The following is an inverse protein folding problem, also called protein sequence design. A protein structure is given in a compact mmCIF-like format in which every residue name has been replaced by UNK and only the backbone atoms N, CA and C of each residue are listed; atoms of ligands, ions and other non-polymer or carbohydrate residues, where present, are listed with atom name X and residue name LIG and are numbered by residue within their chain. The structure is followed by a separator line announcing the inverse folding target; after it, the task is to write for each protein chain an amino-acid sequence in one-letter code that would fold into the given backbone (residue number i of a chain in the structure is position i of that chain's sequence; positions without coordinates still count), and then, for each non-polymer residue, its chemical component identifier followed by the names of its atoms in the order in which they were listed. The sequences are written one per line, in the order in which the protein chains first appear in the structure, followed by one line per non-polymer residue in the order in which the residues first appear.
data_IF_426443929960
#
_entry.id   IF_426443929960
#
_cell.length_a   1.000
_cell.length_b   1.000
_cell.length_c   1.000
_cell.angle_alpha   90.00
_cell.angle_beta   90.00
_cell.angle_gamma   90.00
#
_symmetry.space_group_name_H-M   'P 1'
#
loop_
_entity.id
_entity.type
_entity.pdbx_description
1 polymer ?
#
# COMPACT_ATOMS: atom_id res chain seq x y z
N UNK A 1 -6.87 11.53 -24.23
CA UNK A 1 -7.21 11.55 -23.17
C UNK A 1 -6.43 11.13 -21.87
N UNK A 2 -6.38 11.33 -20.95
CA UNK A 2 -5.88 11.47 -19.82
C UNK A 2 -5.74 10.19 -19.28
N UNK A 3 -5.06 9.27 -18.70
CA UNK A 3 -5.15 7.90 -18.09
C UNK A 3 -5.21 8.28 -16.90
N UNK A 4 -6.20 7.38 -15.60
CA UNK A 4 -5.32 7.60 -13.86
C UNK A 4 -4.47 6.15 -14.23
N UNK A 5 -3.33 6.20 -13.55
CA UNK A 5 -2.35 4.68 -13.65
C UNK A 5 -2.09 4.76 -12.42
N UNK A 6 -2.58 3.88 -11.91
CA UNK A 6 -1.94 3.27 -10.72
C UNK A 6 -1.18 2.07 -9.78
N UNK A 7 0.24 2.20 -9.34
CA UNK A 7 1.20 1.76 -9.26
C UNK A 7 1.20 1.03 -8.20
N UNK A 8 1.74 -0.50 -7.60
CA UNK A 8 1.93 -0.59 -6.46
C UNK A 8 3.34 -0.41 -6.57
N UNK A 9 3.79 -0.67 -5.21
CA UNK A 9 5.22 -0.08 -4.98
C UNK A 9 5.84 -1.84 -5.06
N UNK A 10 5.51 -2.52 -3.90
CA UNK A 10 6.51 -3.53 -3.67
C UNK A 10 6.65 -4.59 -4.54
N UNK A 11 7.42 -5.38 -5.19
CA UNK A 11 6.97 -6.31 -6.44
C UNK A 11 6.74 -5.64 -7.42
N UNK A 12 6.16 -4.82 -8.13
CA UNK A 12 5.68 -4.02 -8.60
C UNK A 12 6.50 -2.65 -9.33
N UNK A 13 6.94 -1.92 -8.67
CA UNK A 13 7.71 -0.71 -8.74
C UNK A 13 9.12 -0.95 -8.29
N UNK A 14 9.41 -1.93 -7.68
CA UNK A 14 10.78 -1.73 -7.12
C UNK A 14 10.97 -3.40 -6.59
N UNK A 15 11.99 -4.05 -7.05
CA UNK A 15 12.20 -4.97 -6.31
C UNK A 15 11.76 -5.22 -4.84
N UNK A 16 11.60 -6.60 -4.23
CA UNK A 16 11.38 -7.10 -2.56
C UNK A 16 12.45 -6.04 -1.99
N UNK A 17 13.71 -6.01 -1.98
CA UNK A 17 15.65 -5.42 -2.18
C UNK A 17 14.98 -4.04 -2.21
N UNK A 18 14.20 -3.35 -2.65
CA UNK A 18 13.76 -1.68 -2.94
C UNK A 18 14.42 -1.12 -3.89
N UNK A 19 14.93 -2.21 -4.94
CA UNK A 19 15.97 -1.97 -6.70
C UNK A 19 14.84 -1.59 -7.38
N UNK A 20 14.82 -0.13 -7.85
CA UNK A 20 14.15 0.38 -9.24
C UNK A 20 14.96 0.37 -10.43
N UNK A 21 14.93 -0.07 -11.41
CA UNK A 21 15.30 -0.52 -12.41
C UNK A 21 15.29 0.93 -13.05
N UNK A 22 16.04 1.25 -14.46
CA UNK A 22 16.27 2.50 -15.20
C UNK A 22 14.92 2.24 -16.11
N UNK A 23 14.37 0.38 -16.89
CA UNK A 23 13.58 0.52 -17.36
C UNK A 23 11.86 1.15 -16.88
N UNK A 24 11.61 0.40 -15.64
CA UNK A 24 10.64 0.93 -15.05
C UNK A 24 10.41 2.15 -14.91
N UNK A 25 11.29 2.86 -14.43
CA UNK A 25 11.52 4.44 -14.12
C UNK A 25 11.51 5.29 -15.13
N UNK A 26 12.06 4.89 -16.25
CA UNK A 26 12.02 5.40 -17.58
C UNK A 26 10.92 5.75 -18.18
N UNK A 27 10.16 4.20 -18.12
CA UNK A 27 8.70 4.10 -18.61
C UNK A 27 7.56 4.73 -17.41
N UNK A 28 7.96 4.76 -16.11
CA UNK A 28 6.91 5.48 -15.31
C UNK A 28 6.81 7.44 -15.77
N UNK A 29 8.22 7.79 -15.77
CA UNK A 29 8.39 8.97 -16.36
C UNK A 29 8.01 9.37 -17.80
N UNK A 30 8.32 8.57 -18.59
CA UNK A 30 7.54 8.46 -19.90
C UNK A 30 5.86 8.51 -19.95
N UNK A 31 5.21 7.96 -19.19
CA UNK A 31 3.55 7.76 -19.73
C UNK A 31 3.20 9.35 -18.37
N UNK A 32 3.96 9.90 -17.50
CA UNK A 32 3.36 10.89 -16.61
C UNK A 32 3.79 12.33 -17.87
N UNK A 33 5.20 12.34 -18.07
CA UNK A 33 5.19 13.30 -19.44
C UNK A 33 4.42 13.64 -20.98
N UNK A 34 3.10 12.17 -20.99
CA UNK A 34 2.83 11.77 -21.70
C UNK A 34 1.32 12.86 -20.99
N UNK A 35 1.12 13.07 -20.20
CA UNK A 35 0.28 13.71 -19.53
C UNK A 35 -0.69 13.26 -18.92
N UNK A 36 -1.02 11.65 -18.65
CA UNK A 36 -1.16 10.79 -17.40
C UNK A 36 -1.22 10.43 -15.76
N UNK A 37 -1.74 10.94 -15.58
CA UNK A 37 -1.61 10.67 -14.21
C UNK A 37 -0.90 9.61 -13.18
N UNK A 38 0.03 9.90 -13.20
CA UNK A 38 0.51 8.18 -12.62
C UNK A 38 0.41 8.40 -10.51
N UNK A 39 -0.33 7.43 -10.24
CA UNK A 39 -0.33 7.63 -8.66
C UNK A 39 0.36 5.91 -8.12
N UNK A 40 0.78 6.45 -7.51
CA UNK A 40 1.11 5.65 -6.21
C UNK A 40 0.28 4.79 -5.57
N UNK A 41 -0.18 3.52 -5.15
CA UNK A 41 -1.09 3.03 -4.15
C UNK A 41 0.01 1.79 -3.73
N UNK A 42 -0.04 2.27 -2.56
CA UNK A 42 1.13 0.90 -1.71
C UNK A 42 0.65 1.22 -0.26
N UNK A 43 1.19 -0.57 0.65
CA UNK A 43 1.01 -0.62 2.05
C UNK A 43 1.78 -0.04 2.70
N UNK A 44 2.67 0.62 2.10
CA UNK A 44 3.88 1.68 2.49
C UNK A 44 3.20 3.07 3.19
N UNK A 45 3.85 3.09 4.71
CA UNK A 45 4.00 4.57 4.92
C UNK A 45 4.21 6.11 4.40
N UNK A 46 3.74 7.02 4.96
CA UNK A 46 4.27 8.41 3.99
C UNK A 46 5.74 8.47 3.72
N UNK A 47 6.24 8.37 5.13
CA UNK A 47 7.92 8.36 4.59
C UNK A 47 8.63 7.27 4.27
N UNK A 48 7.84 6.24 3.90
CA UNK A 48 8.55 5.24 2.92
C UNK A 48 8.07 5.38 1.59
N UNK A 49 7.15 5.90 1.09
CA UNK A 49 6.70 6.40 -0.20
C UNK A 49 7.26 7.22 -0.92
N UNK A 50 7.34 8.34 -0.49
CA UNK A 50 7.88 9.79 -0.59
C UNK A 50 9.21 9.67 -1.13
N UNK A 51 10.13 8.99 -1.09
CA UNK A 51 11.34 8.80 -1.71
C UNK A 51 11.73 7.25 -2.94
N UNK A 52 10.30 6.84 -2.96
CA UNK A 52 10.24 6.49 -4.44
C UNK A 52 9.98 7.02 -5.05
N UNK A 53 8.36 7.68 -4.74
CA UNK A 53 8.19 9.22 -5.69
C UNK A 53 9.55 9.95 -6.17
N UNK A 54 9.90 10.34 -5.49
CA UNK A 54 11.49 11.22 -5.67
C UNK A 54 12.18 10.41 -7.18
N UNK A 55 12.44 8.82 -6.74
CA UNK A 55 13.07 8.43 -7.74
C UNK A 55 12.23 8.29 -8.68
N UNK A 56 11.54 8.35 -9.18
CA UNK A 56 10.53 7.89 -9.84
C UNK A 56 10.62 9.32 -10.75
N UNK A 57 10.44 10.54 -9.70
CA UNK A 57 10.64 11.72 -10.69
C UNK A 57 9.47 12.53 -11.03
N UNK A 58 8.16 11.59 -9.63
CA UNK A 58 6.55 12.46 -9.32
C UNK A 58 6.58 13.27 -8.65
N UNK A 59 6.98 14.65 -8.64
CA UNK A 59 6.96 15.65 -8.09
C UNK A 59 5.39 16.49 -8.06
N UNK A 60 4.69 15.94 -8.75
CA UNK A 60 3.13 16.64 -8.60
C UNK A 60 2.32 15.30 -8.58
N UNK A 61 0.89 15.65 -8.34
CA UNK A 61 -0.22 14.86 -8.04
C UNK A 61 -0.87 13.83 -6.78
N UNK A 62 -0.93 12.90 -7.39
CA UNK A 62 -1.06 11.95 -5.67
C UNK A 62 -0.22 10.52 -5.29
N UNK A 63 -0.99 10.23 -4.26
CA UNK A 63 -0.02 9.13 -3.82
C UNK A 63 -1.15 8.82 -2.57
N UNK A 64 -0.94 6.82 -2.68
CA UNK A 64 -2.22 6.38 -1.60
C UNK A 64 -0.75 5.62 -0.78
N UNK A 65 -1.22 5.87 0.52
CA UNK A 65 -0.22 5.06 1.31
C UNK A 65 -1.52 4.33 2.00
N UNK A 66 -0.78 3.60 3.13
CA UNK A 66 -0.95 2.52 4.30
C UNK A 66 -2.39 1.91 4.02
N UNK A 67 -2.12 1.16 3.03
CA UNK A 67 -3.43 0.34 1.86
C UNK A 67 -4.63 1.57 1.62
N UNK A 68 -4.76 2.78 1.05
CA UNK A 68 -5.91 3.54 1.34
C UNK A 68 -6.10 4.44 2.20
N UNK A 69 -5.53 4.40 3.99
CA UNK A 69 -5.96 5.26 5.04
C UNK A 69 -5.21 6.49 4.90
N UNK A 70 -4.31 6.36 3.75
CA UNK A 70 -4.14 7.84 3.68
C UNK A 70 -3.74 8.34 1.89
N UNK A 71 -4.33 9.39 1.43
CA UNK A 71 -3.88 10.47 0.65
C UNK A 71 -3.03 11.40 0.62
N UNK A 72 -2.47 11.71 -0.03
CA UNK A 72 -1.48 12.38 -0.29
C UNK A 72 -1.73 13.34 -1.89
N UNK A 73 -1.50 14.57 -1.52
CA UNK A 73 -1.27 15.94 -2.52
C UNK A 73 0.53 15.67 -2.93
N UNK A 74 0.77 15.16 -3.75
CA UNK A 74 2.69 15.38 -4.34
C UNK A 74 2.22 17.18 -4.63
N UNK A 75 3.29 17.98 -4.54
CA UNK A 75 3.54 19.24 -5.28
C UNK A 75 4.75 19.82 -4.77
N UNK A 76 5.81 20.73 -5.91
CA UNK A 76 7.02 20.74 -5.87
C UNK A 76 6.40 22.76 -5.15
N UNK A 77 5.72 23.20 -4.75
CA UNK A 77 5.17 24.53 -3.63
C UNK A 77 5.09 23.99 -2.65
N UNK A 78 5.35 22.62 -2.07
CA UNK A 78 4.70 22.39 -0.64
C UNK A 78 6.04 22.43 -0.27
N UNK A 79 6.08 22.57 1.46
CA UNK A 79 7.47 22.69 1.98
C UNK A 79 8.21 21.12 2.24
N UNK A 80 7.21 20.07 2.45
CA UNK A 80 8.19 18.70 2.21
C UNK A 80 7.60 18.34 0.99
N UNK A 81 7.38 18.47 -0.03
CA UNK A 81 6.75 17.76 -1.10
C UNK A 81 5.88 17.77 -1.53
N UNK A 82 4.80 17.41 -0.41
CA UNK A 82 3.76 16.52 -0.22
C UNK A 82 2.84 17.34 1.27
N UNK A 83 1.56 16.94 0.84
CA UNK A 83 0.67 17.33 2.31
C UNK A 83 -0.27 16.38 1.75
N UNK A 84 -0.94 16.08 3.42
CA UNK A 84 -2.37 14.92 3.42
C UNK A 84 -3.45 15.86 3.08
N UNK A 85 -3.90 14.93 2.41
CA UNK A 85 -5.72 15.52 1.96
C UNK A 85 -6.86 15.05 2.48
N UNK A 86 -6.09 13.01 3.10
CA UNK A 86 -7.72 12.24 3.93
C UNK A 86 -6.19 11.67 4.72
N UNK A 87 -6.94 11.30 5.64
CA UNK A 87 -6.30 10.45 6.92
C UNK A 87 -7.42 9.67 7.46
N UNK A 88 -8.16 8.49 7.08
CA UNK A 88 -9.42 7.54 7.36
C UNK A 88 -8.28 6.81 8.46
N UNK A 89 -8.87 6.82 9.80
CA UNK A 89 -8.44 6.07 11.34
C UNK A 89 -9.78 5.36 11.66
N UNK A 90 -9.61 4.51 12.36
CA UNK A 90 -10.20 3.88 13.28
C UNK A 90 -9.68 3.43 14.82
N UNK A 91 -10.79 3.18 15.38
CA UNK A 91 -10.43 2.60 17.02
C UNK A 91 -9.13 1.30 17.12
N UNK A 92 -8.06 1.17 17.10
CA UNK A 92 -7.55 -0.02 16.94
C UNK A 92 -7.38 -1.12 18.34
N UNK A 93 -8.46 -0.56 18.99
CA UNK A 93 -8.10 -1.49 20.45
C UNK A 93 -8.74 -2.96 20.15
N UNK A 94 -10.25 -2.91 20.15
CA UNK A 94 -11.09 -4.23 19.80
C UNK A 94 -10.17 -4.78 19.31
N UNK A 95 -9.60 -4.46 17.82
CA UNK A 95 -9.22 -5.64 16.87
C UNK A 95 -8.13 -5.99 18.11
N UNK A 96 -7.15 -5.10 18.42
CA UNK A 96 -5.54 -5.63 18.61
C UNK A 96 -5.86 -6.66 20.15
N UNK A 97 -6.78 -6.55 21.07
CA UNK A 97 -7.26 -6.58 22.10
C UNK A 97 -7.56 -8.69 21.99
N UNK A 98 -8.18 -8.47 20.48
CA UNK A 98 -8.58 -9.66 20.11
C UNK A 98 -7.38 -10.67 20.05
N UNK A 99 -6.65 -9.95 18.90
CA UNK A 99 -5.13 -10.41 18.65
C UNK A 99 -4.35 -10.60 19.50
N UNK A 100 -3.99 -9.60 20.62
CA UNK A 100 -2.84 -10.16 21.26
C UNK A 100 -3.36 -11.62 22.57
N UNK A 101 -5.47 -11.96 22.70
CA UNK A 101 -5.26 -12.52 23.19
C UNK A 101 -5.64 -13.69 22.44
N UNK A 102 -4.69 -14.21 21.02
CA UNK A 102 -4.77 -14.90 20.46
C UNK A 102 -3.18 -14.97 20.02
N UNK A 103 -2.48 -14.21 20.24
CA UNK A 103 -1.26 -14.06 20.21
C UNK A 103 -0.49 -13.71 20.92
N UNK A 104 0.01 -13.72 22.48
CA UNK A 104 1.03 -12.95 22.98
C UNK A 104 2.20 -12.36 22.96
N UNK A 105 3.20 -13.03 22.00
CA UNK A 105 3.93 -12.96 22.09
C UNK A 105 4.02 -12.02 20.65
N UNK A 106 3.12 -11.44 19.88
CA UNK A 106 3.03 -10.98 18.57
C UNK A 106 3.60 -9.57 18.90
N UNK A 107 4.40 -8.34 18.18
CA UNK A 107 4.73 -7.41 18.45
C UNK A 107 3.72 -6.68 17.11
N UNK A 108 3.31 -5.40 17.72
CA UNK A 108 2.27 -4.83 17.34
C UNK A 108 3.28 -3.09 17.19
N UNK A 109 2.72 -2.87 16.01
CA UNK A 109 3.40 -1.16 15.19
C UNK A 109 1.87 -0.62 15.21
N UNK A 110 1.46 0.78 15.48
CA UNK A 110 0.59 1.68 15.02
C UNK A 110 1.49 2.70 14.51
N UNK A 111 1.09 2.92 13.35
CA UNK A 111 1.59 4.20 12.76
C UNK A 111 1.07 6.01 13.29
N UNK A 112 2.60 6.03 13.03
CA UNK A 112 2.96 7.65 13.71
C UNK A 112 2.97 8.65 13.12
N UNK A 113 1.99 9.21 11.53
CA UNK A 113 1.85 9.66 10.14
C UNK A 113 2.81 10.41 10.05
N UNK A 114 3.56 9.91 9.16
CA UNK A 114 4.85 11.26 8.74
C UNK A 114 6.13 11.13 9.84
N UNK A 115 5.69 10.15 10.91
CA UNK A 115 7.53 9.93 11.58
C UNK A 115 7.70 8.89 11.99
N UNK A 116 6.60 7.61 11.78
CA UNK A 116 7.25 6.66 12.00
C UNK A 116 6.62 5.27 12.80
N UNK A 117 6.80 4.75 13.81
CA UNK A 117 5.76 4.28 14.39
C UNK A 117 6.00 4.11 15.98
N UNK A 118 4.76 3.91 16.56
CA UNK A 118 5.02 3.44 18.19
C UNK A 118 4.44 2.04 17.96
N UNK A 119 5.46 1.47 18.56
CA UNK A 119 5.75 -0.11 18.85
C UNK A 119 5.57 -1.08 20.20
N UNK A 120 4.86 -1.96 20.31
CA UNK A 120 5.00 -2.84 21.56
C UNK A 120 6.64 -3.31 22.26
N UNK A 121 7.52 -3.88 20.85
CA UNK A 121 8.43 -3.93 21.03
C UNK A 121 9.39 -3.67 20.02
N UNK A 122 10.66 -3.28 19.43
CA UNK A 122 11.36 -3.10 18.39
C UNK A 122 11.16 -4.09 17.17
N UNK A 123 10.62 -4.01 16.22
CA UNK A 123 10.57 -4.60 14.88
C UNK A 123 12.08 -4.86 14.51
N UNK A 124 12.67 -5.74 13.38
CA UNK A 124 13.34 -5.79 12.71
C UNK A 124 13.92 -5.05 12.29
N UNK A 125 15.64 -4.82 11.98
CA UNK A 125 15.86 -3.91 11.06
C UNK A 125 14.72 -3.59 9.61
N UNK A 126 14.97 -2.83 9.18
CA UNK A 126 14.31 -2.89 7.53
C UNK A 126 13.05 -2.93 7.28
N UNK A 127 11.94 -3.72 8.52
CA UNK A 127 10.94 -4.19 8.51
C UNK A 127 9.90 -2.45 8.37
N UNK A 128 10.13 -1.81 9.48
CA UNK A 128 9.36 -0.88 9.43
C UNK A 128 10.54 0.56 9.20
N UNK A 129 10.10 1.64 8.08
CA UNK A 129 10.63 2.75 8.44
C UNK A 129 10.47 4.08 8.67
N UNK A 130 11.62 4.53 9.28
CA UNK A 130 10.82 5.77 10.50
C UNK A 130 11.32 5.42 11.44
N UNK A 131 11.63 6.40 12.56
CA UNK A 131 11.45 6.48 14.19
C UNK A 131 10.46 5.14 14.43
N UNK A 132 11.23 4.39 15.78
CA UNK A 132 10.31 3.19 16.34
C UNK A 132 10.41 3.64 17.25
N UNK A 133 9.56 3.75 18.16
CA UNK A 133 8.98 4.34 19.67
C UNK A 133 8.60 3.29 20.33
N UNK A 134 9.32 2.51 21.80
CA UNK A 134 8.35 1.37 22.00
C UNK A 134 7.63 2.16 23.30
N UNK A 135 6.34 1.80 23.61
CA UNK A 135 4.92 2.33 23.96
C UNK A 135 4.82 1.55 24.77
N UNK A 136 4.18 1.99 26.17
CA UNK A 136 3.05 0.99 26.80
C UNK A 136 1.48 0.44 26.15
N UNK A 137 1.25 -0.68 26.33
CA UNK A 137 0.03 -1.42 25.83
C UNK A 137 -1.23 0.13 25.25
N UNK A 138 -1.90 1.08 26.92
CA UNK A 138 -2.35 1.20 26.45
C UNK A 138 -2.50 2.78 25.82
N UNK A 139 -0.93 3.17 25.30
CA UNK A 139 -0.81 4.05 24.42
C UNK A 139 -0.84 3.76 22.83
N UNK A 140 -0.37 2.46 22.90
CA UNK A 140 -0.73 1.87 21.45
C UNK A 140 -2.23 1.60 21.30
N UNK A 141 -3.13 1.57 21.92
CA UNK A 141 -4.57 1.62 21.89
C UNK A 141 -5.28 2.66 22.05
N UNK A 142 -4.61 3.44 22.37
CA UNK A 142 -5.41 4.80 22.94
C UNK A 142 -5.82 5.86 22.18
N UNK A 143 -5.34 5.69 20.32
CA UNK A 143 -5.54 6.87 20.44
C UNK A 143 -6.35 6.37 18.76
N UNK A 144 -6.94 6.81 17.75
CA UNK A 144 -7.29 6.51 16.25
C UNK A 144 -5.94 5.77 15.20
N UNK A 145 -6.24 5.12 15.04
CA UNK A 145 -4.99 4.85 14.06
C UNK A 145 -5.48 4.60 12.63
N UNK A 146 -3.96 5.27 11.59
CA UNK A 146 -4.71 4.68 10.05
C UNK A 146 -4.23 3.34 9.65
N UNK A 147 -3.60 2.81 10.29
CA UNK A 147 -2.93 1.58 9.92
C UNK A 147 -2.28 0.60 11.35
N UNK A 148 -2.40 -0.19 11.54
CA UNK A 148 -1.88 -1.35 12.77
C UNK A 148 -1.29 -2.29 12.09
N UNK A 149 0.07 -2.72 12.64
CA UNK A 149 0.72 -3.68 12.01
C UNK A 149 0.80 -4.78 13.25
N UNK A 150 0.45 -5.78 12.73
CA UNK A 150 0.53 -6.93 13.90
C UNK A 150 1.47 -8.47 13.71
N UNK A 151 2.78 -8.62 13.83
CA UNK A 151 3.92 -9.36 13.34
C UNK A 151 3.94 -10.77 14.61
N UNK A 152 3.87 -11.82 14.11
CA UNK A 152 3.71 -12.84 14.47
C UNK A 152 5.86 -13.35 14.89
N UNK A 153 6.53 -13.26 15.72
CA UNK A 153 8.01 -14.21 15.82
C UNK A 153 8.35 -15.80 14.80
N UNK A 154 7.11 -16.11 14.97
CA UNK A 154 6.54 -17.53 15.29
C UNK A 154 5.70 -18.25 14.35
N UNK A 155 4.94 -17.23 13.65
CA UNK A 155 4.06 -17.97 12.78
C UNK A 155 3.83 -17.78 11.49
N UNK A 156 3.31 -17.90 10.72
CA UNK A 156 3.01 -17.79 9.17
C UNK A 156 1.63 -17.62 9.14
N UNK A 157 2.14 -16.83 7.39
CA UNK A 157 0.79 -16.16 6.59
C UNK A 157 -0.86 -17.03 6.62
N UNK A 158 -0.05 -18.10 6.56
CA UNK A 158 -1.17 -19.10 6.77
C UNK A 158 -2.02 -19.36 8.31
N UNK A 159 -1.35 -19.21 9.22
CA UNK A 159 -1.41 -19.03 10.54
C UNK A 159 -2.71 -17.43 11.06
N UNK A 160 -2.24 -16.46 10.11
CA UNK A 160 -3.09 -15.67 10.38
C UNK A 160 -4.31 -15.48 9.29
N UNK A 161 -4.00 -15.65 8.33
CA UNK A 161 -5.17 -16.20 7.55
C UNK A 161 -6.22 -17.35 8.12
N UNK A 162 -5.86 -18.47 9.05
CA UNK A 162 -6.91 -19.30 9.82
C UNK A 162 -7.26 -18.23 11.32
N UNK A 163 -6.70 -17.50 11.55
CA UNK A 163 -7.22 -16.74 12.88
C UNK A 163 -8.13 -15.92 12.86
N UNK A 164 -7.40 -14.64 11.26
CA UNK A 164 -8.58 -13.62 11.39
C UNK A 164 -10.16 -14.55 10.69
N UNK A 165 -10.00 -15.47 9.95
CA UNK A 165 -11.65 -16.30 9.64
C UNK A 165 -12.31 -16.94 10.93
N UNK A 166 -11.54 -17.13 11.46
CA UNK A 166 -12.03 -17.81 12.97
C UNK A 166 -12.58 -16.67 13.68
N UNK A 167 -11.67 -15.59 14.43
CA UNK A 167 -11.85 -14.71 14.95
C UNK A 167 -12.94 -13.59 14.67
N UNK A 168 -12.84 -13.30 13.69
CA UNK A 168 -13.94 -12.47 12.70
C UNK A 168 -13.67 -10.69 12.94
N UNK A 169 -12.34 -10.23 12.29
CA UNK A 169 -12.75 -9.32 12.85
C UNK A 169 -13.50 -8.06 12.07
N UNK A 170 -14.11 -7.39 12.24
CA UNK A 170 -15.30 -6.44 12.35
C UNK A 170 -14.83 -5.26 12.57
N UNK A 171 -15.33 -4.49 11.69
CA UNK A 171 -14.80 -3.01 11.61
C UNK A 171 -13.66 -2.54 11.19
N UNK A 172 -12.82 -3.48 10.68
CA UNK A 172 -11.61 -3.42 9.63
C UNK A 172 -11.51 -4.07 8.88
N UNK A 173 -10.52 -3.56 7.52
CA UNK A 173 -10.29 -4.32 6.50
C UNK A 173 -8.78 -4.67 7.50
N UNK A 174 -8.40 -5.86 6.42
CA UNK A 174 -6.78 -6.50 6.82
C UNK A 174 -5.98 -7.12 5.58
N UNK A 175 -5.03 -6.83 5.41
CA UNK A 175 -4.26 -8.45 5.09
C UNK A 175 -2.85 -8.64 5.19
N UNK A 176 -3.06 -9.84 4.74
CA UNK A 176 -1.50 -11.06 5.29
C UNK A 176 -0.83 -10.68 4.17
N UNK A 177 0.42 -10.16 5.06
CA UNK A 177 1.59 -10.27 3.98
C UNK A 177 2.26 -11.70 3.93
N UNK A 178 3.60 -11.77 3.22
CA UNK A 178 4.37 -13.06 2.72
C UNK A 178 4.60 -13.77 4.31
N UNK A 179 4.84 -12.71 5.17
CA UNK A 179 5.59 -13.25 6.46
C UNK A 179 4.70 -12.94 7.17
N UNK A 180 4.63 -13.74 8.63
CA UNK A 180 4.05 -13.29 9.77
C UNK A 180 3.34 -11.85 10.01
N UNK A 181 2.52 -11.39 9.37
CA UNK A 181 2.30 -10.19 9.00
C UNK A 181 1.10 -9.59 8.87
N UNK A 182 0.40 -8.80 9.56
CA UNK A 182 -0.82 -8.56 9.25
C UNK A 182 -1.12 -7.24 9.41
N UNK A 183 -1.48 -6.24 8.46
CA UNK A 183 -1.75 -5.10 8.33
C UNK A 183 -3.49 -4.67 8.54
N UNK A 184 -3.76 -4.30 9.51
CA UNK A 184 -5.42 -3.51 9.58
C UNK A 184 -5.75 -2.41 9.82
N UNK A 185 -6.42 -2.30 8.71
CA UNK A 185 -6.91 -0.84 8.29
C UNK A 185 -8.24 -0.35 8.65
N UNK A 186 -8.82 1.13 8.76
CA UNK A 186 -10.15 1.41 8.53
C UNK A 186 -10.98 0.58 7.98
N UNK A 187 -12.23 -0.23 8.29
CA UNK A 187 -13.46 -0.58 7.51
C UNK A 187 -13.69 0.04 6.22
N UNK A 188 -13.54 -0.71 5.26
CA UNK A 188 -13.85 0.14 3.79
C UNK A 188 -12.83 0.77 3.05
N UNK A 189 -11.94 0.65 3.97
CA UNK A 189 -10.38 1.28 3.26
C UNK A 189 -9.58 0.25 2.29
N UNK A 190 -8.88 0.90 1.51
CA UNK A 190 -8.28 -0.28 0.32
C UNK A 190 -8.20 0.78 -0.25
N UNK A 191 -6.17 -0.04 -1.18
CA UNK A 191 -6.48 0.87 -2.22
C UNK A 191 -7.15 1.61 -3.42
N UNK A 192 -7.97 0.68 -4.04
CA UNK A 192 -8.77 0.81 -4.80
C UNK A 192 -9.85 2.11 -3.76
N UNK A 193 -10.62 1.60 -2.69
CA UNK A 193 -11.41 2.92 -2.40
C UNK A 193 -11.10 4.12 -2.81
N UNK A 194 -9.51 4.28 -2.14
CA UNK A 194 -8.62 5.82 -2.09
C UNK A 194 -8.60 6.10 -3.41
N UNK A 195 -8.26 5.12 -4.37
CA UNK A 195 -8.04 5.88 -5.79
C UNK A 195 -9.27 6.25 -6.54
N UNK A 196 -10.73 5.69 -6.03
CA UNK A 196 -11.55 6.02 -6.30
C UNK A 196 -12.48 7.92 -6.33
N UNK A 197 -11.42 7.92 -5.34
CA UNK A 197 -11.71 9.45 -4.60
C UNK A 197 -10.78 10.48 -5.65
N UNK A 198 -9.10 9.73 -5.72
CA UNK A 198 -8.50 10.68 -6.56
C UNK A 198 -9.00 10.57 -8.11
N UNK A 199 -9.52 9.48 -8.95
CA UNK A 199 -9.77 9.48 -10.11
C UNK A 199 -11.09 10.72 -9.93
N UNK A 200 -12.27 10.45 -9.03
CA UNK A 200 -12.96 11.63 -9.28
C UNK A 200 -12.53 13.44 -9.12
N UNK A 201 -11.44 12.87 -8.14
CA UNK A 201 -10.87 14.51 -7.83
C UNK A 201 -10.26 15.07 -9.24
N UNK A 202 -9.64 14.08 -10.65
CA UNK A 202 -9.11 14.62 -11.53
C UNK A 202 -10.05 14.63 -12.56
N UNK A 203 -11.27 13.77 -12.35
CA UNK A 203 -12.58 14.16 -13.28
C UNK A 203 -12.09 13.34 -14.66
N UNK A 204 -11.18 11.75 -14.15
CA UNK A 204 -11.13 11.21 -14.93
C UNK A 204 -12.09 9.91 -15.11
N UNK A 205 -12.22 9.80 -16.46
CA UNK A 205 -13.63 9.13 -16.22
C UNK A 205 -12.97 7.06 -16.04
N UNK A 206 -14.04 6.25 -15.19
CA UNK A 206 -13.66 5.01 -14.45
C UNK A 206 -13.05 4.22 -15.91
N UNK A 207 -13.57 4.25 -17.41
CA UNK A 207 -12.80 3.62 -18.40
C UNK A 207 -12.04 4.02 -18.62
N UNK A 208 -10.83 5.30 -18.18
CA UNK A 208 -9.57 5.75 -18.42
C UNK A 208 -9.04 5.09 -17.50
N UNK A 209 -9.10 4.44 -16.55
CA UNK A 209 -8.18 3.83 -15.65
C UNK A 209 -7.40 2.65 -15.86
N UNK A 210 -5.69 2.27 -15.51
CA UNK A 210 -5.02 1.35 -15.03
C UNK A 210 -4.33 1.07 -13.99
N UNK A 211 -4.77 0.14 -13.75
CA UNK A 211 -4.07 -0.50 -12.07
C UNK A 211 -3.01 -2.12 -12.59
N UNK A 212 -1.82 -2.02 -11.90
CA UNK A 212 -0.89 -2.34 -11.63
C UNK A 212 -0.20 -3.15 -10.36
N UNK A 213 -0.46 -4.28 -9.79
CA UNK A 213 0.07 -4.93 -8.91
C UNK A 213 0.64 -6.37 -8.94
N UNK A 214 0.60 -6.62 -7.37
CA UNK A 214 1.53 -8.18 -6.91
C UNK A 214 0.46 -9.34 -6.14
N UNK A 215 0.29 -8.03 -4.96
CA UNK A 215 -0.49 -8.89 -3.88
C UNK A 215 -1.50 -9.04 -3.47
N UNK A 216 -2.81 -9.65 -2.58
CA UNK A 216 -3.76 -9.71 -2.53
C UNK A 216 -3.71 -8.33 -1.62
N UNK A 217 -2.95 -7.29 -1.67
CA UNK A 217 -3.74 -6.36 -0.92
C UNK A 217 -4.30 -5.07 -1.99
N UNK A 218 -3.50 -5.93 -3.30
CA UNK A 218 -3.82 -5.05 -4.91
C UNK A 218 -5.11 -5.61 -5.40
N UNK A 219 -6.10 -6.73 -4.97
CA UNK A 219 -7.22 -6.73 -5.62
C UNK A 219 -8.32 -6.42 -5.77
N UNK A 220 -8.16 -5.27 -4.95
CA UNK A 220 -9.69 -4.20 -5.01
C UNK A 220 -9.12 -3.07 -5.96
N UNK A 221 -7.97 -2.90 -5.82
CA UNK A 221 -7.37 -2.02 -7.04
C UNK A 221 -7.46 -2.50 -8.53
N UNK A 222 -6.98 -3.65 -8.60
CA UNK A 222 -7.10 -4.24 -10.09
C UNK A 222 -8.60 -4.63 -10.65
N UNK A 223 -9.40 -4.71 -9.26
CA UNK A 223 -10.78 -4.59 -10.20
C UNK A 223 -11.44 -3.83 -10.40
N UNK A 224 -11.04 -2.06 -9.79
CA UNK A 224 -11.79 -1.35 -9.43
C UNK A 224 -10.74 -0.93 -11.18
N UNK A 225 -10.04 -0.38 -11.62
CA UNK A 225 -9.62 -0.23 -12.38
C UNK A 225 -10.33 -0.86 -14.26
N UNK A 226 -10.35 -0.33 -15.23
CA UNK A 226 -10.63 -0.40 -16.05
C UNK A 226 -9.66 -1.33 -17.18
N UNK A 227 -8.88 -1.55 -16.77
CA UNK A 227 -7.54 -2.29 -17.03
C UNK A 227 -6.76 -2.65 -15.73
N UNK A 228 -6.94 -3.94 -15.22
CA UNK A 228 -6.25 -4.16 -14.02
C UNK A 228 -5.24 -5.60 -14.61
N UNK A 229 -3.89 -5.13 -13.88
CA UNK A 229 -2.52 -5.90 -14.66
C UNK A 229 -2.06 -6.46 -13.67
N UNK A 230 -2.12 -7.52 -13.30
CA UNK A 230 -1.22 -8.43 -12.81
C UNK A 230 0.30 -8.72 -12.55
N UNK A 231 0.93 -8.59 -11.44
CA UNK A 231 2.64 -9.38 -11.86
C UNK A 231 2.84 -10.66 -12.10
N UNK A 232 3.46 -10.92 -13.25
CA UNK A 232 3.58 -12.67 -13.07
C UNK A 232 4.21 -12.87 -12.09
N UNK A 233 4.79 -12.75 -10.78
CA UNK A 233 4.95 -13.43 -10.12
C UNK A 233 3.79 -13.66 -8.54
N UNK A 234 2.68 -12.79 -8.91
CA UNK A 234 2.03 -12.19 -7.94
C UNK A 234 0.72 -13.50 -7.72
N UNK A 235 0.39 -14.08 -6.60
CA UNK A 235 -0.24 -15.39 -6.44
C UNK A 235 -1.57 -15.57 -7.19
N UNK A 236 -1.66 -17.35 -7.76
CA UNK A 236 -2.83 -17.20 -8.65
C UNK A 236 -4.08 -16.53 -8.03
N UNK A 237 -4.56 -16.21 -7.19
CA UNK A 237 -5.72 -15.78 -6.51
C UNK A 237 -5.57 -13.94 -7.43
N UNK A 238 -4.31 -13.18 -7.20
CA UNK A 238 -4.77 -11.85 -7.89
C UNK A 238 -3.99 -12.47 -9.03
N UNK A 239 -3.53 -13.24 -9.78
CA UNK A 239 -3.73 -14.01 -11.51
C UNK A 239 -5.25 -13.75 -11.89
N UNK A 240 -5.53 -14.28 -11.16
CA UNK A 240 -7.36 -14.73 -11.83
C UNK A 240 -7.91 -13.68 -11.83
N UNK A 241 -7.94 -13.08 -11.15
CA UNK A 241 -9.13 -11.68 -10.81
C UNK A 241 -8.66 -10.20 -11.69
N UNK A 242 -7.39 -10.31 -12.24
CA UNK A 242 -6.78 -9.50 -13.27
C UNK A 242 -7.49 -9.15 -14.74
N UNK A 243 -7.49 -8.21 -15.54
CA UNK A 243 -7.65 -9.00 -17.10
C UNK A 243 -6.57 -9.25 -17.95
N UNK A 244 -5.33 -8.92 -17.30
CA UNK A 244 -4.01 -8.94 -18.00
C UNK A 244 -2.91 -9.49 -16.75
N UNK A 245 -1.95 -10.27 -17.48
CA UNK A 245 -1.20 -11.00 -16.48
C UNK A 245 -0.07 -10.31 -17.18
N UNK A 246 1.43 -9.75 -17.11
CA UNK A 246 2.56 -9.27 -17.64
C UNK A 246 3.37 -10.07 -16.95
N UNK A 247 4.63 -9.86 -17.12
CA UNK A 247 5.78 -10.24 -16.94
C UNK A 247 6.38 -9.92 -15.53
N UNK A 248 7.32 -11.00 -14.73
CA UNK A 248 7.43 -10.82 -13.68
C UNK A 248 8.53 -9.55 -12.91
N UNK A 249 8.53 -9.22 -11.82
CA UNK A 249 9.29 -7.97 -11.44
C UNK A 249 11.21 -7.81 -11.86
N UNK A 250 11.53 -8.77 -11.77
CA UNK A 250 12.83 -9.52 -12.57
C UNK A 250 13.06 -9.38 -14.20
N UNK A 251 11.72 -9.06 -14.55
CA UNK A 251 11.70 -8.99 -15.95
C UNK A 251 11.41 -7.67 -16.57
N UNK A 252 11.06 -7.07 -15.90
CA UNK A 252 10.39 -5.45 -15.74
C UNK A 252 9.55 -5.36 -16.59
N UNK A 253 8.09 -6.53 -15.39
CA UNK A 253 6.64 -6.53 -16.33
C UNK A 253 6.43 -5.10 -16.11
N UNK A 254 6.06 -4.46 -15.36
CA UNK A 254 5.39 -3.37 -15.48
C UNK A 254 6.07 -2.00 -16.18
N UNK A 255 7.56 -2.29 -16.64
CA UNK A 255 7.91 -1.19 -17.64
C UNK A 255 7.28 -1.95 -19.25
N UNK A 256 7.01 -2.89 -19.15
CA UNK A 256 6.49 -3.69 -20.43
C UNK A 256 4.75 -3.38 -20.49
N UNK A 257 4.02 -3.22 -19.41
CA UNK A 257 2.67 -2.16 -19.61
C UNK A 257 2.47 -1.16 -19.92
N UNK A 258 3.17 -0.08 -19.06
CA UNK A 258 3.56 1.09 -19.47
C UNK A 258 3.83 1.91 -20.76
N UNK A 259 4.79 1.13 -21.50
CA UNK A 259 5.05 1.03 -22.56
C UNK A 259 3.86 1.14 -23.32
N UNK A 260 2.63 0.16 -23.53
CA UNK A 260 1.70 0.25 -24.30
C UNK A 260 0.40 1.67 -24.01
N UNK A 261 1.04 2.30 -23.38
CA UNK A 261 0.39 3.76 -22.66
C UNK A 261 0.78 5.26 -23.77
N UNK A 262 1.60 5.08 -24.33
CA UNK A 262 2.44 5.87 -24.77
C UNK A 262 2.72 5.89 -26.07
#
# INVERSE_FOLDING_TARGET
MSLLIALDIDGTTVHHDGHLTDAVRDSVRAVADAGHHVVLATGRSVIATIPIAEKLGLSTGFAVCSNGAITLRLGSDLPDGYEIIEAVTFDPKPALTLLRGSWPDAVVAVEDVGVGFKVSAPFPDGELMGDQRVVPWDELVGHPATRVTFRSPTGSAEDFMELTERIGLHGVNYAVGFTAWLDINPEGVSKGSALEQVRRSLGVEPADTVAVGDQRNDIEMLRWAARGVAMGQAPAEVQDIADEVTETVDNDGLALVLRTLV
#
